data_IF_462629232114
#
_entry.id   IF_462629232114
#
_cell.length_a   1.000
_cell.length_b   1.000
_cell.length_c   1.000
_cell.angle_alpha   90.00
_cell.angle_beta   90.00
_cell.angle_gamma   90.00
#
_symmetry.space_group_name_H-M   'P 1'
#
loop_
_entity.id
_entity.type
_entity.pdbx_description
1 polymer ?
#
# COMPACT_ATOMS: atom_id res chain seq x y z
N UNK A 1 28.45 31.40 -25.39
CA UNK A 1 29.58 31.59 -24.36
C UNK A 1 28.80 32.08 -23.04
N UNK A 2 27.65 33.09 -23.20
CA UNK A 2 26.83 33.38 -22.35
C UNK A 2 26.05 32.22 -22.28
N UNK A 3 24.97 31.68 -22.68
CA UNK A 3 23.87 30.76 -22.87
C UNK A 3 24.57 28.90 -21.87
N UNK A 4 26.54 28.69 -22.41
CA UNK A 4 26.86 27.27 -22.09
C UNK A 4 26.95 28.10 -20.39
N UNK A 5 27.34 29.32 -20.12
CA UNK A 5 27.46 29.65 -18.45
C UNK A 5 26.44 29.85 -17.86
N UNK A 6 25.39 29.99 -18.19
CA UNK A 6 23.65 29.73 -17.92
C UNK A 6 23.67 28.27 -17.18
N UNK A 7 23.65 26.93 -18.63
CA UNK A 7 23.48 26.09 -17.97
C UNK A 7 24.36 25.42 -17.18
N UNK A 8 25.82 26.03 -16.83
CA UNK A 8 26.88 25.19 -16.14
C UNK A 8 26.21 25.40 -14.30
N UNK A 9 25.67 27.25 -14.18
CA UNK A 9 25.08 27.94 -12.88
C UNK A 9 24.13 26.95 -12.78
N UNK A 10 22.82 26.75 -13.91
CA UNK A 10 21.78 25.85 -13.75
C UNK A 10 22.14 24.57 -13.26
N UNK A 11 22.71 23.82 -13.42
CA UNK A 11 23.21 22.53 -13.08
C UNK A 11 23.72 22.42 -11.50
N UNK A 12 24.54 23.86 -10.94
CA UNK A 12 24.73 23.81 -9.62
C UNK A 12 23.70 24.33 -8.66
N UNK A 13 22.59 25.09 -9.55
CA UNK A 13 21.23 25.31 -8.44
C UNK A 13 20.78 24.04 -8.71
N UNK A 14 20.65 23.08 -9.77
CA UNK A 14 19.90 21.55 -9.78
C UNK A 14 20.57 20.69 -8.67
N UNK A 15 21.69 20.76 -8.27
CA UNK A 15 22.63 19.95 -7.30
C UNK A 15 21.84 20.23 -6.13
N UNK A 16 22.23 21.84 -5.82
CA UNK A 16 20.76 22.00 -4.41
C UNK A 16 19.47 21.66 -4.73
N UNK A 17 19.41 21.55 -5.79
CA UNK A 17 17.59 21.18 -5.74
C UNK A 17 17.65 19.56 -5.45
N UNK A 18 18.06 18.82 -6.03
CA UNK A 18 18.51 17.55 -5.56
C UNK A 18 18.47 17.34 -3.90
N UNK A 19 19.12 18.15 -3.52
CA UNK A 19 19.97 18.31 -1.72
C UNK A 19 18.71 18.44 -1.59
N UNK A 20 17.31 19.24 -1.90
CA UNK A 20 16.42 19.90 -1.22
C UNK A 20 15.39 18.43 -0.97
N UNK A 21 15.50 17.96 -2.17
CA UNK A 21 14.50 16.25 -2.56
C UNK A 21 15.00 15.33 -1.03
N UNK A 22 15.87 15.04 -0.96
CA UNK A 22 16.79 14.29 -0.20
C UNK A 22 16.29 14.88 1.21
N UNK A 23 16.54 15.71 1.11
CA UNK A 23 15.64 15.99 2.73
C UNK A 23 14.14 16.28 3.05
N UNK A 24 13.68 15.69 2.06
CA UNK A 24 11.98 15.77 2.09
C UNK A 24 11.03 17.06 1.35
N UNK A 25 12.17 18.39 1.20
CA UNK A 25 12.07 19.65 1.09
C UNK A 25 11.44 19.73 -0.87
N UNK A 26 10.22 20.77 -1.20
CA UNK A 26 10.37 20.43 -2.32
C UNK A 26 11.29 20.81 -3.35
N UNK A 27 11.73 20.28 -4.50
CA UNK A 27 13.05 20.42 -4.88
C UNK A 27 13.38 21.41 -5.68
N UNK A 28 13.79 22.33 -5.12
CA UNK A 28 14.11 23.81 -5.30
C UNK A 28 15.73 24.53 -5.06
N UNK A 29 16.13 24.49 -5.92
CA UNK A 29 17.88 25.27 -5.55
C UNK A 29 18.26 26.65 -5.90
N UNK A 30 19.26 27.43 -5.65
CA UNK A 30 19.48 28.61 -6.38
C UNK A 30 21.15 28.95 -5.90
N UNK A 31 21.75 29.70 -7.06
CA UNK A 31 22.82 30.07 -6.48
C UNK A 31 22.85 31.67 -7.40
N UNK A 32 23.92 32.61 -6.41
CA UNK A 32 23.81 34.04 -6.84
C UNK A 32 25.42 33.99 -7.34
N UNK A 33 25.59 34.87 -8.48
CA UNK A 33 26.89 34.49 -9.18
C UNK A 33 27.34 35.69 -9.38
N UNK A 34 28.36 36.16 -8.85
CA UNK A 34 29.33 37.80 -9.25
C UNK A 34 30.96 37.63 -9.87
N UNK A 35 31.63 38.41 -11.26
CA UNK A 35 32.20 38.16 -11.64
C UNK A 35 32.90 36.43 -12.00
N UNK A 36 31.70 35.42 -12.27
CA UNK A 36 32.40 33.76 -12.56
C UNK A 36 32.34 33.39 -11.31
N UNK A 37 32.20 33.40 -10.44
CA UNK A 37 32.08 32.91 -8.89
C UNK A 37 31.03 32.76 -8.14
N UNK A 38 30.28 32.04 -7.78
CA UNK A 38 29.25 31.81 -6.82
C UNK A 38 29.43 32.34 -5.50
N UNK A 39 28.44 33.47 -5.13
CA UNK A 39 29.04 33.93 -4.23
C UNK A 39 28.28 34.41 -3.20
N UNK A 40 26.68 32.41 -3.09
CA UNK A 40 25.77 32.30 -2.23
C UNK A 40 25.01 31.48 -2.44
N UNK A 41 24.72 30.77 -2.04
CA UNK A 41 23.92 28.98 -2.29
C UNK A 41 22.67 28.89 -1.65
N UNK A 42 21.47 28.41 -1.71
CA UNK A 42 20.18 28.16 -1.43
C UNK A 42 19.58 27.06 -2.04
N UNK A 43 18.99 26.26 -0.87
CA UNK A 43 17.57 25.06 -1.38
C UNK A 43 16.43 25.69 -0.05
N UNK A 44 15.90 24.76 -0.89
CA UNK A 44 14.23 24.98 -0.16
C UNK A 44 14.37 24.17 1.31
N UNK A 45 14.17 24.93 2.55
CA UNK A 45 14.09 24.51 3.72
C UNK A 45 12.90 24.80 4.59
N UNK A 46 11.84 25.33 4.42
CA UNK A 46 10.79 26.01 4.96
C UNK A 46 10.38 25.14 6.22
N UNK A 47 10.36 23.46 5.80
CA UNK A 47 9.85 22.18 6.95
C UNK A 47 11.06 22.13 7.45
N UNK A 48 11.67 21.79 7.36
CA UNK A 48 13.48 21.91 8.02
C UNK A 48 13.73 23.01 9.28
N UNK A 49 13.77 24.16 8.40
CA UNK A 49 13.45 25.12 9.32
C UNK A 49 12.89 26.14 9.97
N UNK A 50 11.41 25.71 9.81
CA UNK A 50 10.04 26.21 10.39
C UNK A 50 10.15 27.81 10.13
N UNK A 51 10.85 28.21 8.88
CA UNK A 51 10.86 29.50 8.22
C UNK A 51 10.19 29.53 6.92
N UNK A 52 8.98 30.58 6.45
CA UNK A 52 8.33 30.26 5.64
C UNK A 52 8.87 31.07 4.51
N UNK A 53 10.04 31.63 4.82
CA UNK A 53 10.74 32.85 3.93
C UNK A 53 12.29 31.89 3.30
N UNK A 54 12.49 30.32 4.19
CA UNK A 54 13.71 29.65 3.53
C UNK A 54 12.99 29.10 2.22
N UNK A 55 12.83 30.18 1.21
CA UNK A 55 12.81 29.46 -0.17
C UNK A 55 14.35 29.60 -0.66
N UNK A 56 15.05 28.26 -1.43
CA UNK A 56 16.15 28.65 -2.47
C UNK A 56 16.92 29.75 -2.70
N UNK A 57 15.57 30.52 -3.17
CA UNK A 57 16.53 32.20 -3.66
C UNK A 57 16.72 33.34 -2.42
N UNK A 58 15.67 33.21 -1.24
CA UNK A 58 16.42 34.01 0.24
C UNK A 58 17.63 33.27 0.25
N UNK A 59 17.44 32.02 0.55
CA UNK A 59 18.45 31.80 1.42
C UNK A 59 19.53 32.17 0.55
N UNK A 60 19.84 31.92 -0.59
CA UNK A 60 21.18 32.21 -1.36
C UNK A 60 21.02 33.63 -1.84
N UNK A 61 20.20 34.53 -1.70
CA UNK A 61 20.96 35.97 -1.20
C UNK A 61 21.09 36.46 -0.02
N UNK A 62 20.74 35.95 1.08
CA UNK A 62 21.05 36.14 2.45
C UNK A 62 22.75 35.59 2.65
N UNK A 63 23.18 34.57 1.78
CA UNK A 63 24.50 34.33 1.80
C UNK A 63 24.90 35.35 0.98
N UNK A 64 24.66 35.46 -0.05
CA UNK A 64 25.92 36.24 -1.24
C UNK A 64 25.87 38.16 -0.85
N UNK A 65 24.63 38.33 -0.21
CA UNK A 65 24.66 39.26 1.05
C UNK A 65 25.69 39.66 1.83
N UNK A 66 25.54 38.55 2.73
CA UNK A 66 26.84 38.44 3.82
C UNK A 66 28.26 38.53 3.40
N UNK A 67 28.13 37.62 2.15
CA UNK A 67 29.39 37.38 1.60
C UNK A 67 30.06 38.81 0.57
N UNK A 68 29.59 39.63 0.36
CA UNK A 68 29.63 41.06 -0.14
C UNK A 68 29.80 42.17 0.96
N UNK A 69 29.14 41.87 2.20
CA UNK A 69 29.00 42.88 3.46
C UNK A 69 28.04 43.53 2.86
N UNK A 70 27.29 43.58 2.23
CA UNK A 70 25.87 44.67 1.49
C UNK A 70 24.77 43.71 1.04
N UNK A 71 23.58 44.57 1.43
CA UNK A 71 22.44 44.25 1.08
C UNK A 71 22.32 44.05 -0.27
N UNK A 72 22.52 45.34 -1.12
CA UNK A 72 22.53 45.65 -2.66
C UNK A 72 23.58 44.51 -3.62
N UNK A 73 23.45 43.55 -4.03
CA UNK A 73 23.63 42.63 -5.12
C UNK A 73 24.39 42.99 -5.99
N UNK A 74 24.27 44.59 -6.61
CA UNK A 74 24.44 45.26 -7.75
C UNK A 74 25.51 44.22 -8.59
N UNK A 75 25.36 43.90 -10.05
CA UNK A 75 25.91 42.93 -11.10
C UNK A 75 26.08 41.33 -11.02
N UNK A 76 25.59 40.89 -9.96
CA UNK A 76 25.24 39.71 -9.54
C UNK A 76 23.71 39.40 -10.53
N UNK A 77 24.23 37.66 -10.71
CA UNK A 77 23.00 37.11 -11.13
C UNK A 77 22.70 35.82 -10.68
N UNK A 78 21.15 36.33 -10.33
CA UNK A 78 20.98 34.82 -9.85
C UNK A 78 20.03 33.64 -10.48
N UNK A 79 20.63 32.66 -10.49
CA UNK A 79 20.22 31.57 -11.11
C UNK A 79 19.19 30.32 -10.24
N UNK A 80 18.30 29.64 -10.74
CA UNK A 80 16.95 29.09 -9.89
C UNK A 80 16.77 28.16 -10.67
N UNK A 81 16.30 26.96 -10.06
CA UNK A 81 15.56 25.72 -10.68
C UNK A 81 14.04 26.45 -11.02
N UNK A 82 13.51 26.90 -10.48
CA UNK A 82 12.11 27.24 -10.51
C UNK A 82 11.85 28.84 -10.77
N UNK A 83 10.87 28.91 -11.40
CA UNK A 83 10.08 30.75 -11.32
C UNK A 83 9.79 30.89 -9.84
N UNK A 84 10.50 31.96 -10.07
CA UNK A 84 10.21 32.87 -8.52
C UNK A 84 8.67 33.13 -8.39
N UNK A 85 8.23 33.04 -6.98
CA UNK A 85 7.23 33.58 -6.37
C UNK A 85 7.30 34.91 -6.50
N UNK A 86 6.17 35.50 -5.79
CA UNK A 86 6.07 36.88 -5.15
C UNK A 86 7.21 37.44 -4.12
N UNK A 87 7.27 36.60 -3.23
CA UNK A 87 7.95 37.07 -2.14
C UNK A 87 9.73 36.90 -2.22
N UNK A 88 10.38 36.03 -3.09
CA UNK A 88 11.24 35.73 -3.82
C UNK A 88 11.91 36.89 -5.37
N UNK A 89 10.85 37.05 -5.59
CA UNK A 89 10.90 38.26 -6.71
C UNK A 89 10.71 39.68 -6.03
N UNK A 90 10.11 39.82 -5.10
CA UNK A 90 9.99 41.17 -4.41
C UNK A 90 12.10 41.32 -3.38
N UNK A 91 12.39 40.04 -3.19
CA UNK A 91 13.47 40.03 -2.58
C UNK A 91 14.74 40.47 -3.44
N UNK A 92 14.34 40.19 -5.12
CA UNK A 92 15.51 39.83 -5.71
C UNK A 92 15.27 41.44 -6.21
N UNK A 93 14.40 42.17 -5.99
CA UNK A 93 14.09 43.35 -6.33
C UNK A 93 14.51 44.49 -5.61
N UNK A 94 14.34 44.17 -3.84
CA UNK A 94 15.38 44.95 -3.19
C UNK A 94 16.75 44.78 -3.24
N UNK A 95 17.38 43.40 -3.17
CA UNK A 95 18.37 43.41 -3.50
C UNK A 95 19.23 44.24 -5.11
N UNK A 96 18.50 44.44 -5.69
CA UNK A 96 18.73 45.08 -7.14
C UNK A 96 19.52 44.04 -8.01
N UNK A 97 19.56 42.93 -8.06
CA UNK A 97 20.43 42.11 -9.10
C UNK A 97 20.27 42.64 -10.42
N UNK A 98 20.93 42.53 -10.93
CA UNK A 98 21.29 42.78 -12.92
C UNK A 98 20.58 41.66 -13.47
N UNK A 99 20.83 40.33 -13.12
CA UNK A 99 19.64 39.57 -13.88
C UNK A 99 19.26 38.35 -12.79
N UNK A 100 17.88 37.43 -13.73
CA UNK A 100 17.56 36.45 -12.81
C UNK A 100 17.47 35.74 -13.76
N UNK A 101 18.06 34.23 -13.86
CA UNK A 101 17.80 33.22 -15.10
C UNK A 101 17.00 31.82 -14.36
N UNK A 102 16.03 31.83 -14.49
CA UNK A 102 14.87 30.24 -13.83
C UNK A 102 15.23 29.16 -14.82
N UNK A 103 14.19 28.14 -14.50
CA UNK A 103 14.68 27.02 -15.36
C UNK A 103 13.14 26.89 -15.47
N UNK A 104 12.09 26.05 -14.32
CA UNK A 104 11.00 25.42 -15.44
C UNK A 104 10.16 26.37 -14.93
N UNK A 105 8.75 26.45 -15.74
CA UNK A 105 7.59 27.92 -15.53
C UNK A 105 6.93 27.45 -14.12
N UNK A 106 6.36 28.03 -13.61
CA UNK A 106 5.21 27.60 -12.50
C UNK A 106 4.29 28.59 -12.53
N UNK A 107 3.00 27.87 -13.33
CA UNK A 107 1.89 28.37 -13.78
C UNK A 107 1.18 28.55 -12.48
N UNK A 108 1.18 27.74 -11.15
CA UNK A 108 0.04 28.00 -10.30
C UNK A 108 0.68 29.21 -9.22
N UNK A 109 2.06 29.73 -9.32
CA UNK A 109 2.22 30.88 -8.31
C UNK A 109 3.69 31.93 -8.76
N UNK A 110 4.37 30.97 -10.12
CA UNK A 110 5.41 32.03 -11.05
C UNK A 110 4.53 33.69 -10.97
N UNK A 111 5.89 34.02 -11.02
CA UNK A 111 5.54 35.90 -10.99
C UNK A 111 6.53 36.14 -12.03
N UNK A 112 7.39 35.85 -12.50
CA UNK A 112 8.02 36.32 -13.35
C UNK A 112 7.54 35.68 -15.45
N UNK A 113 6.24 35.93 -15.29
CA UNK A 113 5.77 35.74 -16.51
C UNK A 113 4.68 34.59 -16.30
N UNK A 114 4.41 33.97 -15.29
CA UNK A 114 3.51 32.81 -15.20
C UNK A 114 1.67 33.37 -15.09
N UNK A 115 1.90 33.87 -13.16
CA UNK A 115 0.98 33.92 -13.11
C UNK A 115 0.37 35.52 -13.38
N UNK A 116 1.43 36.22 -12.61
CA UNK A 116 1.79 38.01 -12.72
C UNK A 116 3.33 37.56 -13.36
N UNK A 117 3.66 39.32 -13.60
CA UNK A 117 4.68 39.81 -13.99
C UNK A 117 5.40 40.70 -13.78
N UNK A 118 6.29 40.70 -12.08
CA UNK A 118 6.61 41.49 -11.16
C UNK A 118 7.40 42.40 -11.62
N UNK A 119 8.07 41.68 -12.82
CA UNK A 119 9.71 42.49 -13.17
C UNK A 119 9.30 43.41 -14.28
N UNK A 120 8.46 42.86 -15.04
CA UNK A 120 7.59 44.14 -16.29
C UNK A 120 6.86 45.25 -15.24
N UNK A 121 6.30 45.29 -14.31
CA UNK A 121 5.67 46.23 -13.28
C UNK A 121 6.58 47.79 -13.65
N UNK A 122 6.11 48.62 -14.39
CA UNK A 122 6.73 50.38 -14.97
C UNK A 122 7.02 50.85 -13.21
N UNK A 123 5.98 50.21 -12.22
CA UNK A 123 6.34 51.58 -10.65
C UNK A 123 7.35 50.43 -10.10
N UNK A 124 7.79 49.20 -10.08
CA UNK A 124 7.88 48.50 -8.99
C UNK A 124 9.95 48.42 -9.38
N UNK A 125 10.18 48.34 -10.56
CA UNK A 125 11.67 48.09 -10.72
C UNK A 125 12.07 48.70 -12.22
N UNK A 126 13.38 48.85 -12.77
CA UNK A 126 13.85 49.31 -13.68
C UNK A 126 15.03 48.74 -14.15
N UNK A 127 15.78 47.83 -13.55
CA UNK A 127 16.79 47.73 -13.78
C UNK A 127 17.15 45.88 -13.65
N UNK A 128 16.09 45.29 -13.57
CA UNK A 128 16.86 43.54 -13.51
C UNK A 128 16.10 42.76 -14.70
N UNK A 129 16.84 42.09 -15.30
CA UNK A 129 16.96 41.16 -16.29
C UNK A 129 16.43 40.25 -16.37
N UNK A 130 14.92 39.27 -16.34
CA UNK A 130 14.43 38.01 -16.12
C UNK A 130 14.95 37.33 -17.54
N UNK A 131 15.22 36.18 -17.12
CA UNK A 131 15.49 35.03 -18.53
C UNK A 131 15.01 33.89 -18.21
N UNK A 132 13.80 32.42 -18.25
CA UNK A 132 13.04 31.92 -18.05
C UNK A 132 13.92 30.30 -19.15
N UNK A 133 13.87 28.90 -19.04
CA UNK A 133 13.83 28.09 -19.79
C UNK A 133 15.26 27.53 -19.82
N UNK A 134 16.09 28.03 -19.06
CA UNK A 134 17.67 27.19 -18.97
C UNK A 134 16.87 25.89 -18.11
N UNK A 135 17.48 24.98 -18.95
CA UNK A 135 17.33 23.64 -18.55
C UNK A 135 15.88 23.26 -17.83
N UNK A 136 15.12 24.07 -18.60
CA UNK A 136 13.39 23.65 -18.19
C UNK A 136 12.82 22.46 -18.12
N UNK A 137 13.44 21.40 -18.72
CA UNK A 137 13.07 20.25 -19.04
C UNK A 137 13.76 19.38 -17.31
N UNK A 138 14.62 19.44 -17.62
CA UNK A 138 15.33 18.88 -16.60
C UNK A 138 14.73 19.35 -14.84
N UNK A 139 14.47 20.96 -14.95
CA UNK A 139 14.14 21.19 -13.43
C UNK A 139 12.61 20.90 -13.38
N UNK A 140 11.74 20.97 -14.24
CA UNK A 140 10.48 20.62 -14.36
C UNK A 140 10.67 19.28 -13.89
N UNK A 141 11.39 18.11 -14.79
CA UNK A 141 11.35 16.61 -14.52
C UNK A 141 11.51 16.20 -12.40
N UNK A 142 12.38 17.34 -12.26
CA UNK A 142 12.94 16.51 -10.26
C UNK A 142 11.66 16.93 -9.95
N UNK A 143 10.53 17.94 -10.10
CA UNK A 143 9.72 18.41 -9.00
C UNK A 143 8.61 17.20 -9.69
N UNK A 144 8.43 16.94 -10.68
CA UNK A 144 7.35 16.37 -11.26
C UNK A 144 7.80 14.78 -10.20
N UNK A 145 9.11 14.78 -10.59
CA UNK A 145 9.18 13.19 -9.89
C UNK A 145 8.88 13.42 -8.44
N UNK A 146 9.44 14.54 -7.41
CA UNK A 146 9.19 14.22 -6.27
C UNK A 146 7.63 14.60 -5.78
N UNK A 147 6.74 14.97 -6.94
CA UNK A 147 5.46 14.97 -6.50
C UNK A 147 4.98 13.78 -6.74
N UNK A 148 5.32 13.34 -7.76
CA UNK A 148 4.78 11.89 -8.06
C UNK A 148 5.15 10.68 -6.85
N UNK A 149 6.02 10.49 -6.32
CA UNK A 149 6.79 9.68 -4.97
C UNK A 149 5.39 10.57 -4.00
N UNK A 150 5.39 11.59 -3.19
CA UNK A 150 4.80 11.95 -2.65
C UNK A 150 3.14 11.79 -2.43
N UNK A 151 2.60 11.51 -4.20
CA UNK A 151 1.27 11.21 -4.30
C UNK A 151 1.22 9.63 -3.79
N UNK A 152 2.26 8.54 -4.46
CA UNK A 152 2.32 7.38 -4.65
C UNK A 152 2.33 7.29 -2.87
N UNK A 153 3.38 7.41 -2.23
CA UNK A 153 3.38 7.56 -0.65
C UNK A 153 1.92 7.66 0.05
N UNK A 154 1.46 8.87 -0.25
CA UNK A 154 -0.14 9.22 0.24
C UNK A 154 -0.91 8.69 -0.06
N UNK A 155 -0.92 7.62 -1.35
CA UNK A 155 -1.92 6.74 -1.75
C UNK A 155 -1.83 5.54 -1.15
N UNK A 156 -0.54 4.91 -0.88
CA UNK A 156 -0.04 3.71 -0.34
C UNK A 156 -0.77 3.80 1.45
N UNK A 157 -0.67 5.19 1.90
CA UNK A 157 -0.87 5.22 3.11
C UNK A 157 -2.69 5.56 3.08
N UNK A 158 -3.16 6.08 1.88
CA UNK A 158 -4.54 5.92 2.45
C UNK A 158 -5.26 5.21 2.14
N UNK A 159 -6.04 4.72 3.65
CA UNK A 159 -7.06 3.48 2.83
C UNK A 159 -8.26 3.98 2.41
N UNK A 160 -8.43 4.34 1.56
CA UNK A 160 -9.90 4.79 1.40
C UNK A 160 -10.91 3.37 1.21
N UNK A 161 -12.37 3.74 1.91
CA UNK A 161 -13.27 2.99 2.24
C UNK A 161 -14.04 3.04 0.61
N UNK A 162 -14.34 2.24 0.18
CA UNK A 162 -15.71 2.33 -0.74
C UNK A 162 -16.96 2.73 -0.10
N UNK A 163 -17.94 3.43 -0.58
CA UNK A 163 -19.18 3.91 -0.14
C UNK A 163 -20.39 2.95 0.20
N UNK A 164 -20.09 1.81 -0.47
CA UNK A 164 -20.82 0.83 -0.36
C UNK A 164 -20.32 -0.53 0.77
N UNK A 165 -19.17 0.28 1.56
CA UNK A 165 -18.39 -0.89 2.62
C UNK A 165 -18.05 -0.16 3.85
N UNK A 166 -18.32 -1.01 4.95
CA UNK A 166 -17.76 -0.61 6.48
C UNK A 166 -16.48 -1.57 6.67
N UNK A 167 -16.08 -0.46 7.60
CA UNK A 167 -14.70 -1.07 8.64
C UNK A 167 -14.78 -1.01 9.57
N UNK A 168 -14.70 -2.09 10.23
CA UNK A 168 -14.14 -1.94 11.84
C UNK A 168 -13.02 -1.17 12.62
N UNK A 169 -14.07 -0.21 13.16
CA UNK A 169 -12.61 0.36 13.76
C UNK A 169 -11.50 -0.57 14.38
N UNK A 170 -10.17 -0.45 14.38
CA UNK A 170 -9.69 -1.06 15.25
C UNK A 170 -9.59 -1.46 16.44
N UNK A 171 -10.10 -0.06 17.52
CA UNK A 171 -10.28 -0.39 18.66
C UNK A 171 -11.32 -1.51 19.28
N UNK A 172 -12.04 -2.08 18.08
CA UNK A 172 -12.60 -3.17 18.65
C UNK A 172 -12.23 -4.76 18.77
N UNK A 173 -10.93 -4.21 18.45
CA UNK A 173 -9.82 -5.37 18.73
C UNK A 173 -9.05 -5.66 19.51
N UNK A 174 -8.88 -4.32 20.31
CA UNK A 174 -8.36 -4.51 21.25
C UNK A 174 -8.63 -5.27 22.58
N UNK A 175 -7.45 -5.95 23.13
CA UNK A 175 -7.76 -6.73 24.23
C UNK A 175 -7.96 -8.19 23.61
N UNK A 176 -8.33 -8.72 22.42
CA UNK A 176 -8.72 -10.07 22.12
C UNK A 176 -7.18 -10.27 22.13
N UNK A 177 -7.10 -11.91 23.35
CA UNK A 177 -5.95 -12.48 22.99
C UNK A 177 -5.78 -13.33 21.99
N UNK A 178 -4.36 -13.41 21.66
CA UNK A 178 -3.70 -13.77 20.65
C UNK A 178 -3.71 -13.04 18.78
N UNK A 179 -3.89 -12.34 19.06
CA UNK A 179 -3.51 -10.62 18.19
C UNK A 179 -2.52 -9.90 18.25
N UNK A 180 -1.41 -10.77 18.21
CA UNK A 180 -0.47 -10.17 19.20
C UNK A 180 0.56 -9.78 17.80
N UNK A 181 0.09 -10.37 16.51
CA UNK A 181 0.86 -10.39 15.59
C UNK A 181 -0.15 -8.99 14.33
N UNK A 182 0.76 -7.90 13.80
CA UNK A 182 0.00 -7.03 13.34
C UNK A 182 -0.10 -7.61 11.43
N UNK A 183 -1.84 -7.52 11.46
CA UNK A 183 -2.23 -8.17 10.35
C UNK A 183 -1.96 -7.65 9.10
N UNK A 184 -1.38 -8.08 8.18
CA UNK A 184 -1.20 -7.62 6.62
C UNK A 184 -2.58 -7.52 6.30
N UNK A 185 -2.16 -6.54 5.42
CA UNK A 185 -3.42 -5.93 3.82
C UNK A 185 -2.92 -5.94 3.08
N UNK A 186 -4.03 -6.02 2.07
CA UNK A 186 -3.97 -6.30 0.69
C UNK A 186 -5.17 -5.54 0.21
N UNK A 187 -5.28 -4.52 -0.54
CA UNK A 187 -6.27 -3.90 -1.90
C UNK A 187 -5.96 -3.90 -2.89
N UNK A 188 -4.71 -4.01 -3.69
CA UNK A 188 -4.60 -4.48 -5.01
C UNK A 188 -5.30 -5.62 -6.06
N UNK A 189 -6.13 -6.47 -5.48
CA UNK A 189 -6.34 -7.54 -6.18
C UNK A 189 -7.45 -7.05 -6.85
N UNK A 190 -7.61 -7.65 -8.00
CA UNK A 190 -8.69 -7.44 -9.19
C UNK A 190 -9.64 -7.69 -8.65
N UNK A 191 -10.19 -8.73 -7.61
CA UNK A 191 -11.58 -9.30 -7.12
C UNK A 191 -11.89 -8.04 -5.84
N UNK A 192 -11.51 -7.45 -5.32
CA UNK A 192 -11.30 -6.90 -4.45
C UNK A 192 -12.19 -5.37 -4.67
N UNK A 193 -11.98 -5.47 -6.24
CA UNK A 193 -12.15 -3.58 -6.67
C UNK A 193 -12.37 -2.58 -5.77
N UNK A 194 -11.31 -2.11 -4.82
CA UNK A 194 -11.08 -1.29 -4.22
C UNK A 194 -11.27 -1.66 -2.27
N UNK A 195 -12.02 -2.60 -2.26
CA UNK A 195 -11.76 -3.59 -0.82
C UNK A 195 -10.52 -3.74 -0.32
N UNK A 196 -10.21 -3.65 1.31
CA UNK A 196 -9.24 -4.27 1.67
C UNK A 196 -9.73 -5.64 2.32
N UNK A 197 -8.81 -6.48 1.83
CA UNK A 197 -8.47 -7.56 2.93
C UNK A 197 -7.64 -7.57 4.19
N UNK A 198 -7.78 -8.04 4.82
CA UNK A 198 -7.09 -8.49 5.59
C UNK A 198 -7.00 -9.72 5.75
N UNK A 199 -5.53 -10.41 6.28
CA UNK A 199 -4.63 -11.64 6.82
C UNK A 199 -3.72 -11.55 7.34
N UNK A 200 -3.74 -13.20 7.94
CA UNK A 200 -2.30 -13.07 8.44
C UNK A 200 -1.21 -14.19 7.96
N UNK A 201 -0.02 -13.81 7.82
CA UNK A 201 1.16 -14.04 7.26
C UNK A 201 2.40 -14.49 7.96
N UNK A 202 2.51 -15.96 8.05
CA UNK A 202 3.29 -16.17 9.57
C UNK A 202 4.00 -17.34 8.94
N UNK A 203 5.69 -16.92 9.71
CA UNK A 203 6.25 -18.29 9.21
C UNK A 203 7.31 -17.71 8.01
N UNK A 204 8.12 -18.75 7.55
CA UNK A 204 8.96 -18.45 6.83
C UNK A 204 8.14 -18.16 4.82
N UNK A 205 8.64 -16.89 3.96
CA UNK A 205 8.03 -16.85 3.36
C UNK A 205 8.19 -18.04 1.98
N UNK A 206 9.93 -19.01 2.23
CA UNK A 206 9.99 -20.00 1.29
C UNK A 206 10.13 -21.17 1.98
N UNK A 207 9.35 -21.22 2.62
CA UNK A 207 8.94 -22.48 3.91
C UNK A 207 8.18 -23.78 2.35
N UNK A 208 8.56 -25.40 2.67
CA UNK A 208 8.41 -26.23 1.71
C UNK A 208 6.85 -26.18 1.30
N UNK A 209 5.73 -25.58 2.23
CA UNK A 209 4.89 -25.93 2.21
C UNK A 209 3.75 -24.36 2.57
N UNK A 210 3.13 -24.48 2.15
CA UNK A 210 1.61 -23.13 2.43
C UNK A 210 0.77 -23.78 3.64
N UNK A 211 0.08 -23.34 4.61
CA UNK A 211 -1.54 -23.75 4.80
C UNK A 211 -2.11 -22.64 4.56
N UNK A 212 -3.38 -22.58 3.73
CA UNK A 212 -4.03 -21.87 3.71
C UNK A 212 -5.52 -22.15 4.62
N UNK A 213 -5.77 -21.06 5.45
CA UNK A 213 -6.92 -21.24 6.72
C UNK A 213 -7.99 -20.59 6.64
N UNK A 214 -9.21 -21.50 6.03
CA UNK A 214 -10.63 -20.80 4.99
C UNK A 214 -11.53 -21.10 6.52
N UNK A 215 -11.81 -20.29 6.91
CA UNK A 215 -13.23 -20.00 7.94
C UNK A 215 -14.63 -20.35 7.54
N UNK A 216 -15.77 -20.83 8.41
CA UNK A 216 -16.77 -20.34 8.07
C UNK A 216 -17.80 -19.34 7.49
N UNK A 217 -19.00 -19.18 8.37
CA UNK A 217 -19.99 -17.89 8.58
C UNK A 217 -20.30 -17.40 9.98
N UNK A 218 -19.80 -18.62 10.68
CA UNK A 218 -19.79 -18.02 12.30
C UNK A 218 -18.57 -18.08 12.72
N UNK A 219 -17.23 -17.81 11.78
CA UNK A 219 -15.94 -17.62 12.07
C UNK A 219 -14.92 -16.84 11.64
N UNK A 220 -14.24 -16.28 12.09
CA UNK A 220 -12.81 -15.47 11.23
C UNK A 220 -11.18 -16.06 11.33
N UNK A 221 -10.74 -15.24 11.15
CA UNK A 221 -9.04 -15.94 11.26
C UNK A 221 -8.82 -15.88 12.66
N UNK A 222 -9.62 -15.16 13.43
CA UNK A 222 -8.97 -15.62 15.28
C UNK A 222 -9.36 -16.59 15.30
N UNK A 223 -10.24 -18.01 15.03
CA UNK A 223 -10.41 -18.75 15.42
C UNK A 223 -8.92 -19.72 14.84
N UNK A 224 -7.79 -19.55 14.35
CA UNK A 224 -6.80 -20.19 14.10
C UNK A 224 -5.43 -19.90 14.41
N UNK A 225 -5.70 -19.24 15.74
CA UNK A 225 -4.60 -18.97 16.71
C UNK A 225 -3.57 -20.31 17.04
N UNK A 226 -4.33 -21.12 17.43
CA UNK A 226 -3.66 -22.16 17.86
C UNK A 226 -3.20 -23.23 16.93
N UNK A 227 -3.91 -23.43 15.74
CA UNK A 227 -3.45 -24.21 14.63
C UNK A 227 -2.41 -23.44 13.91
N UNK A 228 -2.66 -22.44 13.53
CA UNK A 228 -1.42 -21.75 13.18
C UNK A 228 0.01 -21.25 13.63
N UNK A 229 -0.25 -21.34 14.90
CA UNK A 229 1.14 -21.27 16.01
C UNK A 229 1.49 -22.81 15.50
N UNK A 230 0.89 -24.42 15.80
CA UNK A 230 1.27 -25.22 15.92
C UNK A 230 2.24 -25.50 14.38
N UNK A 231 1.55 -24.68 13.13
CA UNK A 231 2.04 -25.36 12.30
C UNK A 231 3.22 -24.52 11.88
N UNK A 232 3.21 -23.28 11.93
CA UNK A 232 4.27 -22.48 12.11
C UNK A 232 5.57 -23.01 12.98
N UNK A 233 5.30 -23.21 14.13
CA UNK A 233 6.02 -24.16 15.22
C UNK A 233 6.70 -25.11 14.40
N UNK A 234 5.96 -26.26 13.31
CA UNK A 234 6.76 -27.17 12.81
C UNK A 234 7.24 -26.81 10.95
N UNK A 235 7.37 -25.65 11.12
CA UNK A 235 8.47 -25.06 9.96
C UNK A 235 7.77 -24.73 8.67
N UNK A 236 6.61 -24.58 8.90
CA UNK A 236 5.54 -24.22 7.22
C UNK A 236 5.26 -22.62 7.35
N UNK A 237 4.51 -22.18 6.23
CA UNK A 237 4.33 -20.75 6.28
C UNK A 237 2.30 -21.15 6.63
N UNK A 238 1.56 -19.92 7.34
CA UNK A 238 0.30 -20.11 7.45
C UNK A 238 -0.16 -18.91 7.26
N UNK A 239 -1.31 -19.17 6.31
CA UNK A 239 -1.94 -17.83 5.50
C UNK A 239 -3.30 -18.03 6.24
N UNK A 240 -3.61 -17.37 6.92
CA UNK A 240 -5.02 -17.01 7.96
C UNK A 240 -6.05 -15.69 7.46
N UNK A 241 -6.65 -15.56 5.78
CA UNK A 241 -7.35 -14.43 5.73
C UNK A 241 -8.73 -14.62 6.44
N UNK A 242 -9.09 -13.14 6.61
CA UNK A 242 -10.51 -12.45 7.15
C UNK A 242 -11.07 -12.09 6.22
N UNK A 243 -12.17 -13.21 5.53
CA UNK A 243 -12.99 -13.47 4.34
C UNK A 243 -13.39 -11.66 4.02
N UNK A 244 -13.82 -11.54 2.94
CA UNK A 244 -14.52 -9.99 3.05
C UNK A 244 -15.49 -10.35 3.71
N UNK A 245 -16.14 -9.57 4.34
CA UNK A 245 -17.16 -9.71 5.27
C UNK A 245 -16.98 -9.77 6.28
N UNK A 246 -15.52 -10.03 6.87
CA UNK A 246 -15.54 -10.75 8.05
C UNK A 246 -14.17 -9.78 8.73
N UNK A 247 -13.61 -10.40 10.12
CA UNK A 247 -12.93 -9.95 10.92
C UNK A 247 -12.01 -8.41 11.09
N UNK A 248 -11.28 -8.17 10.47
CA UNK A 248 -10.95 -6.62 9.95
C UNK A 248 -10.56 -6.81 8.51
N UNK A 249 -11.35 -7.16 7.65
CA UNK A 249 -11.11 -6.98 6.07
C UNK A 249 -12.59 -6.16 5.86
N UNK A 250 -12.90 -4.95 5.57
CA UNK A 250 -13.72 -4.52 5.08
C UNK A 250 -15.05 -4.99 4.58
N UNK A 251 -16.46 -4.55 4.77
CA UNK A 251 -17.65 -5.41 5.07
C UNK A 251 -18.35 -4.48 4.39
N UNK A 252 -19.05 -5.44 2.63
CA UNK A 252 -20.18 -4.93 1.89
C UNK A 252 -21.13 -4.64 2.56
N UNK A 253 -21.55 -3.22 2.18
CA UNK A 253 -22.89 -3.03 2.98
C UNK A 253 -24.30 -4.11 3.11
N UNK A 254 -24.30 -4.54 1.88
CA UNK A 254 -25.29 -5.53 1.11
C UNK A 254 -24.97 -7.01 0.85
N UNK A 255 -25.69 -7.92 1.47
CA UNK A 255 -26.08 -9.33 1.40
C UNK A 255 -25.30 -10.01 -0.62
N UNK A 256 -26.17 -9.15 -1.19
CA UNK A 256 -25.89 -9.25 -2.55
C UNK A 256 -24.71 -9.01 -2.91
N UNK A 257 -23.72 -8.17 -2.51
CA UNK A 257 -22.34 -8.33 -2.84
C UNK A 257 -21.60 -9.59 -2.56
N UNK A 258 -22.06 -10.47 -1.99
CA UNK A 258 -21.24 -11.82 -1.74
C UNK A 258 -21.88 -12.93 -2.62
N UNK A 259 -20.70 -13.49 -3.08
CA UNK A 259 -21.06 -15.09 -3.99
C UNK A 259 -19.73 -15.56 -3.93
N UNK A 260 -20.02 -16.95 -3.46
CA UNK A 260 -18.95 -17.75 -3.15
C UNK A 260 -17.76 -18.07 -4.17
N UNK A 261 -17.94 -17.78 -5.66
CA UNK A 261 -17.35 -17.59 -6.66
C UNK A 261 -16.74 -16.78 -6.43
N UNK A 262 -16.72 -15.06 -5.57
CA UNK A 262 -16.19 -14.59 -5.58
C UNK A 262 -15.38 -14.40 -4.38
N UNK A 263 -15.53 -15.01 -3.21
CA UNK A 263 -14.45 -15.25 -2.12
C UNK A 263 -13.57 -16.14 -2.74
N UNK A 264 -13.78 -17.14 -3.49
CA UNK A 264 -12.54 -18.06 -4.20
C UNK A 264 -11.90 -17.27 -4.88
N UNK A 265 -12.27 -16.32 -5.58
CA UNK A 265 -11.38 -15.56 -6.40
C UNK A 265 -10.12 -14.87 -5.67
N UNK A 266 -11.14 -14.11 -4.75
CA UNK A 266 -10.09 -12.81 -3.64
C UNK A 266 -9.21 -14.17 -3.05
N UNK A 267 -9.18 -15.18 -2.83
CA UNK A 267 -7.98 -16.37 -2.20
C UNK A 267 -7.49 -16.72 -3.60
N UNK A 268 -7.63 -17.23 -4.66
CA UNK A 268 -7.06 -17.85 -5.44
C UNK A 268 -6.12 -16.26 -5.97
N UNK A 269 -6.28 -15.47 -5.80
CA UNK A 269 -5.64 -13.98 -6.21
C UNK A 269 -4.75 -13.55 -5.56
N UNK A 270 -4.90 -13.60 -3.79
CA UNK A 270 -4.08 -13.79 -2.78
C UNK A 270 -3.00 -14.46 -3.06
N UNK A 271 -2.99 -15.78 -2.81
CA UNK A 271 -2.27 -16.31 -3.76
C UNK A 271 -1.52 -16.50 -4.43
N UNK A 272 -1.77 -15.95 -5.33
CA UNK A 272 -0.79 -15.55 -6.80
C UNK A 272 -0.05 -14.39 -6.40
N UNK A 273 -0.70 -13.42 -5.48
CA UNK A 273 0.20 -12.50 -5.28
C UNK A 273 1.25 -12.78 -3.91
N UNK A 274 1.38 -13.48 -2.96
CA UNK A 274 1.93 -13.61 -2.14
C UNK A 274 3.16 -15.03 -2.86
N UNK A 275 2.94 -15.42 -4.07
CA UNK A 275 3.50 -16.50 -4.81
C UNK A 275 3.88 -17.72 -3.86
N UNK A 276 2.57 -17.99 -3.36
CA UNK A 276 2.31 -19.21 -2.75
C UNK A 276 1.85 -20.40 -3.23
N UNK A 277 2.89 -21.62 -3.44
CA UNK A 277 3.07 -22.63 -3.85
C UNK A 277 2.80 -24.23 -2.69
N UNK A 278 2.38 -25.71 -3.09
CA UNK A 278 2.78 -26.42 -2.20
C UNK A 278 1.28 -26.28 -0.94
N UNK A 279 0.12 -25.74 -1.69
CA UNK A 279 -0.88 -25.42 -0.58
C UNK A 279 -1.85 -26.06 0.04
N UNK A 280 -1.52 -26.53 1.18
CA UNK A 280 -2.65 -27.33 1.82
C UNK A 280 -3.76 -26.14 2.69
N UNK A 281 -4.81 -26.94 1.92
CA UNK A 281 -6.26 -26.18 1.86
C UNK A 281 -6.87 -26.69 3.61
N UNK A 282 -6.87 -25.77 4.47
CA UNK A 282 -7.46 -25.77 5.76
C UNK A 282 -8.97 -25.47 5.82
N UNK A 283 -10.40 -26.62 5.69
CA UNK A 283 -11.82 -25.98 5.38
C UNK A 283 -11.93 -26.27 6.77
N UNK A 284 -12.66 -24.92 7.66
CA UNK A 284 -13.25 -25.22 8.76
C UNK A 284 -14.99 -24.53 8.75
N UNK A 285 -15.61 -25.55 8.41
CA UNK A 285 -17.15 -24.81 8.09
C UNK A 285 -17.11 -24.08 6.65
N UNK A 286 -16.41 -24.92 5.79
CA UNK A 286 -16.20 -23.80 5.00
C UNK A 286 -16.20 -24.56 3.69
N UNK A 287 -17.13 -25.71 3.38
CA UNK A 287 -17.26 -26.94 2.45
C UNK A 287 -17.48 -26.06 0.61
N UNK A 288 -17.80 -24.39 0.73
CA UNK A 288 -17.12 -24.35 -0.27
C UNK A 288 -15.78 -23.67 -0.95
N UNK A 289 -15.08 -23.55 0.07
CA UNK A 289 -14.06 -23.79 -0.54
C UNK A 289 -13.11 -25.08 -0.77
N UNK A 290 -13.86 -25.74 -0.93
CA UNK A 290 -13.02 -27.32 -1.64
C UNK A 290 -13.24 -27.06 -3.24
N UNK A 291 -13.55 -26.14 -3.66
CA UNK A 291 -13.85 -25.69 -5.45
C UNK A 291 -12.45 -25.19 -5.79
N UNK A 292 -11.62 -24.49 -4.82
CA UNK A 292 -10.33 -23.69 -4.82
C UNK A 292 -9.24 -24.24 -5.66
N UNK A 293 -9.16 -26.65 -4.93
CA UNK A 293 -8.07 -27.00 -6.26
C UNK A 293 -8.81 -27.27 -7.24
N UNK A 294 -9.80 -27.89 -7.82
CA UNK A 294 -10.61 -27.18 -8.58
C UNK A 294 -9.78 -26.30 -9.53
N UNK A 295 -9.85 -24.81 -9.56
CA UNK A 295 -9.96 -24.10 -10.37
C UNK A 295 -8.19 -23.56 -10.43
N UNK A 296 -7.26 -24.20 -9.31
CA UNK A 296 -5.99 -24.48 -9.32
C UNK A 296 -5.48 -25.55 -8.80
N UNK A 297 -5.49 -26.38 -9.75
CA UNK A 297 -5.08 -28.41 -9.16
C UNK A 297 -3.53 -27.97 -9.14
N UNK A 298 -2.60 -27.12 -9.67
CA UNK A 298 -1.20 -27.14 -9.72
C UNK A 298 -0.58 -26.51 -8.34
N UNK A 299 -1.65 -25.84 -7.82
CA UNK A 299 -1.25 -24.82 -6.58
C UNK A 299 -1.37 -25.66 -5.12
N UNK A 300 -2.42 -26.43 -5.52
CA UNK A 300 -2.95 -26.93 -3.62
C UNK A 300 -1.72 -28.49 -4.07
N UNK A 301 -1.97 -28.76 -2.59
CA UNK A 301 -0.84 -30.22 -2.21
C UNK A 301 -1.87 -31.13 -1.23
N UNK A 302 -2.94 -30.91 -0.93
CA UNK A 302 -3.77 -30.86 -0.29
C UNK A 302 -4.84 -30.26 0.58
N UNK A 303 -6.08 -31.15 1.07
CA UNK A 303 -7.44 -30.32 1.68
C UNK A 303 -7.59 -31.12 3.41
N UNK A 304 -6.94 -30.26 3.88
CA UNK A 304 -7.52 -30.47 5.26
C UNK A 304 -9.08 -30.34 6.19
N UNK A 305 -10.03 -31.06 6.15
CA UNK A 305 -11.26 -30.81 6.73
C UNK A 305 -11.87 -31.12 8.22
N UNK A 306 -11.99 -29.66 8.93
CA UNK A 306 -11.92 -29.77 9.85
C UNK A 306 -13.13 -29.28 10.63
N UNK A 307 -14.00 -29.69 11.52
CA UNK A 307 -14.92 -29.48 12.52
C UNK A 307 -14.59 -27.60 12.61
N UNK A 308 -16.28 -26.77 12.40
CA UNK A 308 -15.78 -25.34 12.43
C UNK A 308 -16.23 -24.86 14.13
N UNK A 309 -15.17 -24.70 14.60
CA UNK A 309 -15.51 -24.16 16.07
C UNK A 309 -16.56 -22.97 15.90
N UNK A 310 -17.98 -22.74 16.59
CA UNK A 310 -18.36 -21.65 16.78
C UNK A 310 -18.04 -20.57 18.07
N UNK A 311 -17.61 -19.42 17.28
CA UNK A 311 -17.16 -18.07 18.11
C UNK A 311 -18.05 -17.40 18.85
N UNK A 312 -17.73 -17.02 19.81
CA UNK A 312 -19.07 -16.73 20.88
C UNK A 312 -18.11 -15.33 21.78
N UNK A 313 -19.18 -14.32 22.20
CA UNK A 313 -18.58 -13.43 22.78
C UNK A 313 -17.90 -12.14 22.48
N UNK A 314 -17.08 -11.82 23.16
CA UNK A 314 -15.77 -10.77 22.50
C UNK A 314 -15.16 -10.85 21.20
N UNK A 315 -14.71 -12.38 20.60
CA UNK A 315 -14.54 -12.87 19.56
C UNK A 315 -15.27 -12.86 18.98
N UNK A 316 -16.38 -13.42 18.81
CA UNK A 316 -17.43 -13.02 17.95
C UNK A 316 -18.20 -11.32 17.38
N UNK A 317 -18.35 -10.93 18.51
CA UNK A 317 -18.71 -9.54 18.76
C UNK A 317 -17.97 -8.62 18.15
N UNK A 318 -16.37 -8.54 18.20
CA UNK A 318 -15.91 -7.31 17.57
C UNK A 318 -15.62 -7.18 16.14
N UNK A 319 -15.25 -8.13 15.25
CA UNK A 319 -15.53 -7.69 13.62
C UNK A 319 -16.89 -7.03 13.80
N UNK A 320 -18.15 -7.18 14.78
CA UNK A 320 -19.83 -6.66 13.69
C UNK A 320 -20.09 -5.76 15.25
N UNK A 321 -19.84 -4.42 14.99
CA UNK A 321 -19.95 -3.91 16.19
C UNK A 321 -21.85 -3.42 15.82
N UNK A 322 -22.69 -3.50 15.04
CA UNK A 322 -23.54 -3.38 14.61
C UNK A 322 -24.34 -4.40 13.26
N UNK A 323 -25.44 -3.90 13.22
CA UNK A 323 -26.09 -5.14 12.02
C UNK A 323 -25.51 -5.02 10.48
N UNK A 324 -25.43 -3.93 10.22
CA UNK A 324 -24.80 -3.13 8.44
C UNK A 324 -23.68 -3.89 8.66
N UNK A 325 -22.86 -4.38 9.61
CA UNK A 325 -21.13 -5.04 9.64
C UNK A 325 -22.08 -6.81 9.24
N UNK A 326 -22.83 -7.22 9.89
CA UNK A 326 -23.49 -8.13 9.32
C UNK A 326 -23.75 -9.22 7.92
N UNK A 327 -23.71 -8.76 7.17
CA UNK A 327 -24.09 -8.66 5.89
C UNK A 327 -23.00 -9.86 5.75
N UNK A 328 -22.11 -10.09 5.33
CA UNK A 328 -21.43 -10.89 5.05
C UNK A 328 -21.64 -12.61 6.05
N UNK A 329 -21.36 -12.85 7.36
CA UNK A 329 -21.93 -13.40 7.63
C UNK A 329 -23.09 -14.65 7.54
N UNK A 330 -24.39 -13.45 7.08
CA UNK A 330 -25.79 -13.51 6.18
C UNK A 330 -25.56 -14.32 4.85
N UNK A 331 -25.07 -13.58 4.56
CA UNK A 331 -24.76 -14.05 3.08
C UNK A 331 -24.48 -15.46 3.10
N UNK A 332 -23.02 -15.75 3.69
CA UNK A 332 -22.36 -16.24 3.37
C UNK A 332 -23.13 -18.05 3.97
N UNK A 333 -23.56 -17.89 5.21
CA UNK A 333 -24.59 -18.90 5.99
C UNK A 333 -25.61 -19.37 4.83
N UNK A 334 -26.46 -18.62 4.12
CA UNK A 334 -27.35 -18.09 3.10
C UNK A 334 -26.78 -19.37 1.75
N UNK A 335 -25.59 -18.58 1.83
CA UNK A 335 -24.90 -19.30 0.22
C UNK A 335 -24.15 -20.66 0.23
N UNK A 336 -24.46 -21.02 1.57
CA UNK A 336 -23.56 -22.33 1.89
C UNK A 336 -24.66 -23.78 1.69
N UNK A 337 -25.80 -22.79 2.40
CA UNK A 337 -26.78 -23.59 2.76
C UNK A 337 -27.49 -24.16 1.64
N UNK A 338 -27.65 -22.96 0.82
CA UNK A 338 -27.93 -23.29 -0.73
C UNK A 338 -27.19 -24.24 -1.71
N UNK A 339 -25.95 -24.08 -1.26
CA UNK A 339 -24.97 -25.03 -1.89
C UNK A 339 -25.03 -26.51 -1.50
N UNK A 340 -25.88 -26.95 -0.64
CA UNK A 340 -26.10 -27.83 0.63
C UNK A 340 -27.36 -28.49 -0.29
N UNK A 341 -27.94 -27.74 -0.32
CA UNK A 341 -29.29 -28.28 -1.10
C UNK A 341 -29.44 -28.45 -2.13
N UNK A 342 -27.93 -28.05 -2.94
CA UNK A 342 -28.33 -28.14 -4.24
C UNK A 342 -27.99 -29.38 -5.02
N UNK A 343 -28.31 -30.23 -5.91
CA UNK A 343 -27.28 -31.28 -6.24
C UNK A 343 -26.12 -31.29 -6.51
N UNK A 344 -25.57 -32.20 -5.86
CA UNK A 344 -23.29 -31.59 -6.12
C UNK A 344 -23.27 -31.90 -7.42
N UNK A 345 -22.41 -31.09 -6.93
CA UNK A 345 -21.75 -29.99 -8.13
C UNK A 345 -20.78 -31.12 -9.27
N UNK A 346 -21.36 -31.44 -10.03
CA UNK A 346 -21.11 -32.42 -10.84
C UNK A 346 -19.36 -32.89 -11.09
N UNK A 347 -18.89 -31.11 -11.49
CA UNK A 347 -17.56 -30.96 -11.94
C UNK A 347 -16.86 -31.13 -10.34
N UNK A 348 -17.15 -30.57 -9.53
CA UNK A 348 -16.11 -31.01 -7.89
C UNK A 348 -16.35 -32.18 -7.57
N UNK A 349 -17.54 -33.01 -7.99
CA UNK A 349 -17.19 -34.52 -7.66
C UNK A 349 -16.38 -34.89 -8.36
N UNK A 350 -16.51 -35.57 -9.74
CA UNK A 350 -15.59 -35.98 -10.58
C UNK A 350 -14.10 -35.39 -10.30
N UNK A 351 -13.82 -34.12 -9.74
CA UNK A 351 -12.52 -33.72 -9.39
C UNK A 351 -11.98 -34.53 -8.17
N UNK A 352 -13.02 -34.21 -6.90
CA UNK A 352 -12.16 -35.40 -5.81
C UNK A 352 -12.26 -36.55 -6.35
N UNK A 353 -12.98 -37.06 -6.74
CA UNK A 353 -13.06 -38.46 -6.77
C UNK A 353 -12.00 -38.95 -7.84
N UNK A 354 -11.67 -38.60 -8.59
CA UNK A 354 -10.79 -39.00 -10.02
C UNK A 354 -10.21 -38.28 -10.61
N UNK A 355 -10.20 -36.89 -10.05
CA UNK A 355 -9.22 -35.77 -11.07
C UNK A 355 -8.11 -35.26 -9.95
N UNK A 356 -8.32 -36.08 -8.84
CA UNK A 356 -7.23 -35.04 -8.04
C UNK A 356 -6.25 -36.31 -8.24
N UNK A 357 -5.08 -35.79 -7.81
CA UNK A 357 -3.67 -36.67 -8.02
C UNK A 357 -2.82 -36.55 -6.50
N UNK A 358 -3.32 -35.55 -6.14
CA UNK A 358 -2.75 -35.52 -4.25
C UNK A 358 -3.03 -36.36 -3.59
N UNK A 359 -2.77 -36.25 -2.06
CA UNK A 359 -3.18 -37.01 -0.90
C UNK A 359 -5.11 -37.11 -0.69
N UNK A 360 -4.98 -37.92 -0.31
CA UNK A 360 -6.24 -38.27 -0.28
C UNK A 360 -7.11 -37.06 0.85
N UNK A 361 -8.09 -36.56 0.84
CA UNK A 361 -8.70 -35.29 2.00
C UNK A 361 -9.00 -35.97 3.46
N UNK A 362 -7.66 -35.09 4.21
CA UNK A 362 -7.46 -35.54 5.48
C UNK A 362 -8.83 -35.17 6.25
N UNK A 363 -9.49 -36.20 6.79
CA UNK A 363 -11.36 -34.93 7.34
C UNK A 363 -11.11 -35.46 8.97
N UNK A 364 -11.58 -35.08 9.85
CA UNK A 364 -12.06 -35.04 11.07
C UNK A 364 -13.51 -34.74 11.19
N UNK A 365 -14.35 -35.49 11.19
CA UNK A 365 -15.88 -35.60 11.35
C UNK A 365 -16.59 -36.57 10.19
N UNK A 366 -17.62 -36.54 9.77
CA UNK A 366 -18.46 -37.53 8.64
C UNK A 366 -17.69 -36.56 7.16
N UNK A 367 -17.51 -37.82 6.21
CA UNK A 367 -17.12 -38.03 4.75
C UNK A 367 -17.90 -37.37 4.48
N UNK A 368 -17.97 -36.01 3.73
CA UNK A 368 -18.90 -35.47 2.45
C UNK A 368 -19.11 -36.44 1.04
N UNK A 369 -19.97 -36.54 0.79
CA UNK A 369 -20.11 -37.44 -0.78
C UNK A 369 -19.13 -36.64 -1.83
N UNK A 370 -19.25 -35.89 -1.52
CA UNK A 370 -18.70 -35.10 -2.86
C UNK A 370 -16.77 -35.77 -2.72
N UNK A 371 -16.65 -35.58 -1.44
CA UNK A 371 -15.18 -35.74 -1.75
C UNK A 371 -14.81 -37.46 -2.15
N UNK A 372 -15.41 -37.92 -2.00
CA UNK A 372 -14.98 -39.70 -2.27
C UNK A 372 -14.51 -40.16 -1.29
N UNK A 373 -13.04 -40.89 -1.71
CA UNK A 373 -12.69 -41.41 -0.78
C UNK A 373 -11.88 -40.51 0.13
N UNK A 374 -11.91 -40.83 1.42
CA UNK A 374 -10.90 -39.45 2.40
C UNK A 374 -10.25 -40.71 3.15
N UNK A 375 -8.92 -39.88 4.03
CA UNK A 375 -8.34 -40.25 4.85
C UNK A 375 -9.13 -39.62 6.20
N UNK A 376 -9.43 -40.59 7.36
CA UNK A 376 -9.76 -40.38 8.53
C UNK A 376 -8.89 -39.55 9.61
N UNK A 377 -9.01 -38.79 10.06
CA UNK A 377 -7.94 -37.93 11.09
C UNK A 377 -8.26 -38.82 12.53
N UNK A 378 -9.46 -39.39 12.50
CA UNK A 378 -9.90 -39.93 14.17
C UNK A 378 -9.77 -38.42 15.22
N UNK A 379 -10.03 -39.04 16.24
CA UNK A 379 -10.32 -38.02 17.62
C UNK A 379 -8.83 -37.28 17.92
N UNK A 380 -8.47 -36.52 17.55
CA UNK A 380 -7.06 -36.00 18.07
C UNK A 380 -6.76 -34.99 19.12
N UNK A 381 -6.29 -35.85 20.21
CA UNK A 381 -6.59 -35.42 22.03
C UNK A 381 -5.81 -33.81 21.92
N UNK A 382 -5.20 -33.02 20.66
CA UNK A 382 -4.65 -31.74 21.14
C UNK A 382 -4.56 -31.39 19.48
N UNK A 383 -4.77 -29.86 19.99
CA UNK A 383 -4.10 -29.45 18.00
C UNK A 383 -3.08 -29.71 17.86
N UNK A 384 -2.10 -29.19 18.71
CA UNK A 384 -0.69 -30.10 18.60
C UNK A 384 -0.36 -30.90 17.96
N UNK A 385 -1.36 -32.47 18.35
CA UNK A 385 -1.09 -33.71 17.94
C UNK A 385 -1.82 -33.43 16.28
N UNK A 386 -3.22 -32.85 15.99
CA UNK A 386 -3.72 -32.87 14.95
C UNK A 386 -2.60 -32.11 14.19
N UNK A 387 -1.44 -30.69 14.37
CA UNK A 387 -0.61 -30.54 13.18
C UNK A 387 0.27 -30.79 12.90
N UNK A 388 0.73 -31.87 14.02
CA UNK A 388 2.37 -32.66 13.66
C UNK A 388 1.65 -33.89 12.71
N UNK A 389 0.22 -34.48 13.01
CA UNK A 389 0.35 -35.69 12.11
C UNK A 389 -0.37 -34.98 10.55
N UNK A 390 -1.21 -33.82 10.62
CA UNK A 390 -1.34 -33.42 9.21
C UNK A 390 -0.02 -33.24 8.64
N UNK A 391 1.15 -32.20 9.20
CA UNK A 391 2.19 -31.91 8.73
C UNK A 391 2.53 -33.25 8.01
N UNK A 392 2.92 -34.05 8.93
CA UNK A 392 3.27 -35.83 8.13
C UNK A 392 2.54 -35.81 7.01
N UNK A 393 1.43 -36.41 7.10
CA UNK A 393 0.34 -36.64 6.28
C UNK A 393 1.11 -35.97 4.52
N UNK A 394 0.56 -34.48 4.77
CA UNK A 394 1.28 -33.76 3.31
C UNK A 394 2.05 -33.36 3.34
N UNK A 395 3.54 -33.94 3.60
CA UNK A 395 4.65 -33.89 3.75
C UNK A 395 5.15 -33.65 1.72
N UNK A 396 5.93 -32.88 1.60
CA UNK A 396 5.91 -32.79 -0.22
C UNK A 396 6.73 -33.75 -1.09
#
# INVERSE_FOLDING_TARGET
MQSDNDAAWMRAALALAHEAAQAGEVPVGAVVVKDGAIIGRGRNAPVAGHDPTAHAEVVALREAARHLGNYRLDGCTLYVTLEPCAMCSGAMLHARLARVVFGAQDPKTGVAGSVLDLFAEPRLNHHTCIEGGVLADECAALLQHFFSQRRRAQRAQAQPLRDDALRTPAERFAGLQGLDATPRMVNDLPALAGLRLSYRDEGPPDAPRTWLLVHGPQGWSHQFQALASALRDAGDRVLAPDLIGFGRSDKPKKESAHSLAWHGQVLLELLERLAARQVVLVAQGAPWAWALPLQSPARFAGLLVLPAPVLRGAAWEAPFPDAGHRAGPRALARLQAQAEEAPPDEALRRFWQTGWSGPRPLVQGPAAAVLGRVEPLGDTPTLQVLARRAVEYFRP
#
